data_IF_590250375740
#
_entry.id   IF_590250375740
#
_cell.length_a   1.000
_cell.length_b   1.000
_cell.length_c   1.000
_cell.angle_alpha   90.00
_cell.angle_beta   90.00
_cell.angle_gamma   90.00
#
_symmetry.space_group_name_H-M   'P 1'
#
loop_
_entity.id
_entity.type
_entity.pdbx_description
1 polymer ?
#
# COMPACT_ATOMS: atom_id res chain seq x y z
N UNK A 1 3.42 -4.49 28.78
CA UNK A 1 4.57 -3.72 29.30
C UNK A 1 3.90 -2.69 29.84
N UNK A 2 5.33 -2.04 30.34
CA UNK A 2 4.87 -0.75 31.22
C UNK A 2 6.06 0.58 30.69
N UNK A 3 5.65 1.28 30.64
CA UNK A 3 7.00 2.30 29.93
C UNK A 3 7.92 2.96 31.09
N UNK A 4 9.05 2.36 30.88
CA UNK A 4 10.35 3.15 31.92
C UNK A 4 10.77 4.24 31.68
N UNK A 5 10.89 4.69 30.42
CA UNK A 5 11.18 5.61 30.23
C UNK A 5 10.99 6.06 28.49
N UNK A 6 11.18 7.25 28.25
CA UNK A 6 11.00 7.87 26.52
C UNK A 6 12.28 9.03 26.43
N UNK A 7 13.18 8.92 25.65
CA UNK A 7 13.81 9.72 24.94
C UNK A 7 13.47 10.09 23.03
N UNK A 8 13.23 11.30 23.11
CA UNK A 8 12.91 11.64 21.81
C UNK A 8 14.04 11.35 20.81
N UNK A 9 14.08 10.70 19.87
CA UNK A 9 15.06 10.83 18.47
C UNK A 9 16.00 9.45 19.02
N UNK A 10 16.00 9.03 20.17
CA UNK A 10 16.71 8.10 20.87
C UNK A 10 15.97 6.39 21.07
N UNK A 11 15.35 6.63 22.25
CA UNK A 11 14.93 5.28 22.57
C UNK A 11 13.89 5.10 23.69
N UNK A 12 12.85 4.66 23.58
CA UNK A 12 12.00 3.76 24.26
C UNK A 12 12.33 2.64 25.02
N UNK A 13 12.11 2.50 26.12
CA UNK A 13 12.05 1.37 27.27
C UNK A 13 10.45 1.13 27.78
N UNK A 14 10.55 -0.04 27.23
CA UNK A 14 9.27 -0.71 28.31
C UNK A 14 10.05 -1.86 28.89
N UNK A 15 9.06 -2.21 30.11
CA UNK A 15 9.09 -3.14 31.59
C UNK A 15 8.12 -3.96 31.55
N UNK A 16 8.44 -5.18 31.40
CA UNK A 16 7.14 -6.24 31.81
C UNK A 16 6.18 -5.75 32.58
N UNK A 17 5.08 -5.71 32.39
CA UNK A 17 4.21 -6.13 33.53
C UNK A 17 3.47 -7.06 33.94
N UNK A 18 3.96 -7.58 35.28
CA UNK A 18 3.62 -8.80 35.70
C UNK A 18 2.51 -8.85 36.08
N UNK A 19 1.59 -7.44 36.43
CA UNK A 19 0.06 -7.74 36.87
C UNK A 19 -0.65 -7.97 35.30
N UNK A 20 -0.13 -8.13 34.55
CA UNK A 20 -0.95 -8.16 33.33
C UNK A 20 -1.35 -9.70 32.81
N UNK A 21 -2.54 -9.77 32.90
CA UNK A 21 -3.78 -10.95 33.00
C UNK A 21 -4.63 -10.83 32.06
N UNK A 22 -5.15 -10.08 31.02
CA UNK A 22 -5.95 -9.73 30.22
C UNK A 22 -5.53 -9.87 28.41
N UNK A 23 -4.92 -11.15 28.58
CA UNK A 23 -4.04 -11.35 27.30
C UNK A 23 -4.88 -11.60 26.32
N UNK A 24 -4.58 -11.36 24.65
CA UNK A 24 -5.47 -11.46 23.71
C UNK A 24 -5.62 -12.94 23.80
N UNK A 25 -6.92 -14.02 23.23
CA UNK A 25 -6.95 -14.93 22.82
C UNK A 25 -6.34 -15.49 21.85
N UNK A 26 -6.21 -14.58 21.06
CA UNK A 26 -4.89 -15.60 20.16
C UNK A 26 -3.18 -15.79 20.44
N UNK A 27 -2.93 -15.20 21.43
CA UNK A 27 -1.92 -15.81 21.65
C UNK A 27 -1.93 -16.92 22.88
N UNK A 28 -0.10 -17.43 23.12
CA UNK A 28 -0.38 -18.57 23.36
C UNK A 28 -0.73 -18.34 25.03
N UNK A 29 0.55 -17.32 25.26
CA UNK A 29 0.99 -16.85 26.63
C UNK A 29 -0.01 -15.85 26.41
N UNK A 30 -1.56 -15.73 27.03
CA UNK A 30 -1.94 -14.78 28.17
C UNK A 30 -1.96 -13.88 28.91
N UNK A 31 -0.91 -14.13 29.78
CA UNK A 31 -0.05 -13.53 31.07
C UNK A 31 0.75 -13.01 30.67
N UNK A 32 1.42 -12.62 32.05
CA UNK A 32 2.82 -11.42 31.96
C UNK A 32 4.04 -12.08 30.14
N UNK A 33 4.34 -10.79 29.39
CA UNK A 33 5.66 -11.50 28.51
C UNK A 33 6.23 -12.51 29.05
N UNK A 34 6.54 -13.18 28.23
CA UNK A 34 8.15 -14.09 28.78
C UNK A 34 9.06 -12.99 28.47
N UNK A 35 9.59 -12.10 27.81
CA UNK A 35 10.83 -11.16 27.75
C UNK A 35 10.44 -9.83 29.07
N UNK A 36 11.46 -9.40 29.83
CA UNK A 36 11.20 -9.01 31.11
C UNK A 36 11.37 -7.33 30.66
N UNK A 37 11.90 -7.07 29.64
CA UNK A 37 12.41 -5.28 29.12
C UNK A 37 12.77 -5.70 27.51
N UNK A 38 11.86 -4.41 27.01
CA UNK A 38 11.97 -3.98 25.62
C UNK A 38 12.29 -2.76 25.43
N UNK A 39 13.72 -2.53 24.87
CA UNK A 39 14.40 -1.55 24.22
C UNK A 39 14.06 -1.02 22.87
N UNK A 40 13.17 0.06 22.52
CA UNK A 40 13.30 0.54 20.83
C UNK A 40 13.93 1.58 20.78
N UNK A 41 15.27 1.49 20.22
CA UNK A 41 16.00 2.09 19.57
C UNK A 41 15.42 3.37 17.94
N UNK A 42 16.11 4.23 18.20
CA UNK A 42 15.67 5.11 16.33
C UNK A 42 17.42 5.25 16.12
N UNK A 43 17.44 4.71 15.26
CA UNK A 43 18.81 4.01 14.29
C UNK A 43 18.39 4.94 12.45
N UNK A 44 18.65 5.93 12.72
CA UNK A 44 17.91 6.84 11.38
C UNK A 44 18.42 6.35 9.96
N UNK A 45 19.83 5.61 10.12
CA UNK A 45 20.52 4.91 8.48
C UNK A 45 20.53 3.25 8.72
N UNK A 46 19.39 3.29 7.53
CA UNK A 46 19.16 1.68 7.04
C UNK A 46 20.82 0.64 7.35
N UNK A 47 22.10 1.00 6.57
CA UNK A 47 23.13 0.30 6.87
C UNK A 47 23.59 0.17 8.20
N UNK A 48 23.43 1.23 8.86
CA UNK A 48 23.86 1.63 10.83
C UNK A 48 22.60 0.28 11.78
N UNK A 49 21.67 0.73 11.17
CA UNK A 49 20.79 -0.24 12.30
C UNK A 49 21.39 -1.66 11.87
N UNK A 50 21.04 -2.24 10.47
CA UNK A 50 21.64 -3.75 10.07
C UNK A 50 22.83 -3.89 10.51
N UNK A 51 24.23 -3.14 10.40
CA UNK A 51 25.12 -3.70 11.35
C UNK A 51 25.38 -4.26 12.75
N UNK A 52 24.10 -2.69 13.28
CA UNK A 52 24.43 -2.95 15.08
C UNK A 52 23.34 -4.33 15.26
N UNK A 53 22.46 -4.80 14.26
CA UNK A 53 21.72 -6.25 14.01
C UNK A 53 22.49 -7.23 14.24
N UNK A 54 23.82 -7.36 12.85
CA UNK A 54 24.68 -8.21 12.52
C UNK A 54 25.62 -8.45 13.57
N UNK A 55 26.04 -7.20 14.69
CA UNK A 55 26.92 -7.26 15.53
C UNK A 55 26.50 -7.77 16.97
N UNK A 56 25.37 -7.39 17.10
CA UNK A 56 24.47 -8.02 17.98
C UNK A 56 24.32 -6.47 19.08
N UNK A 57 24.48 -5.80 18.59
CA UNK A 57 24.13 -4.70 18.79
C UNK A 57 22.34 -3.68 19.12
N UNK A 58 21.72 -4.97 18.38
CA UNK A 58 20.37 -4.85 18.45
C UNK A 58 19.89 -6.37 18.05
N UNK A 59 18.93 -6.66 19.18
CA UNK A 59 18.48 -8.15 18.82
C UNK A 59 17.36 -7.91 17.46
N UNK A 60 16.78 -7.37 17.31
CA UNK A 60 15.62 -7.30 15.69
C UNK A 60 15.66 -5.98 15.44
N UNK A 61 15.44 -5.89 14.13
CA UNK A 61 14.86 -4.75 13.13
C UNK A 61 13.80 -4.90 12.58
N UNK A 62 13.32 -3.96 12.69
CA UNK A 62 11.74 -3.66 11.91
C UNK A 62 11.96 -2.76 10.44
N UNK A 63 10.91 -3.57 10.27
CA UNK A 63 11.24 -2.51 8.62
C UNK A 63 12.54 -2.57 8.23
N UNK A 64 12.56 -3.92 7.45
CA UNK A 64 14.24 -3.98 6.94
C UNK A 64 14.09 -3.61 5.40
N UNK A 65 14.61 -2.73 4.65
CA UNK A 65 14.81 -2.33 3.20
C UNK A 65 14.63 -3.77 2.40
N UNK A 66 14.31 -3.34 1.13
CA UNK A 66 14.55 -4.59 0.45
C UNK A 66 15.60 -4.67 -0.26
N UNK A 67 15.90 -3.76 -0.51
CA UNK A 67 17.89 -3.77 -0.71
C UNK A 67 18.62 -4.37 0.20
N UNK A 68 18.51 -4.20 1.61
CA UNK A 68 19.11 -5.05 2.65
C UNK A 68 18.77 -6.68 2.99
N UNK A 69 17.42 -6.75 2.41
CA UNK A 69 17.23 -8.28 2.77
C UNK A 69 17.89 -9.32 2.07
N UNK A 70 18.51 -9.16 1.34
CA UNK A 70 19.49 -10.15 0.35
C UNK A 70 20.83 -10.39 1.16
N UNK A 71 21.09 -8.99 2.11
CA UNK A 71 22.36 -8.91 2.91
C UNK A 71 21.71 -9.83 3.82
N UNK A 72 21.20 -9.35 5.11
CA UNK A 72 20.53 -9.99 6.16
C UNK A 72 20.33 -11.82 5.90
N UNK A 73 19.64 -12.41 4.39
CA UNK A 73 20.00 -13.32 4.21
C UNK A 73 21.15 -14.16 4.20
N UNK A 74 22.24 -13.65 4.10
CA UNK A 74 23.44 -14.10 4.21
C UNK A 74 24.45 -14.70 5.29
N UNK A 75 23.87 -13.69 6.35
CA UNK A 75 24.53 -13.58 7.72
C UNK A 75 23.94 -15.20 8.60
N UNK A 76 24.52 -15.72 8.94
CA UNK A 76 23.90 -17.27 9.55
C UNK A 76 23.29 -17.05 10.65
N UNK A 77 23.57 -16.59 11.60
CA UNK A 77 22.88 -15.99 12.85
C UNK A 77 21.62 -15.39 12.99
N UNK A 78 20.96 -14.84 12.11
CA UNK A 78 20.04 -13.51 11.46
C UNK A 78 18.96 -14.76 10.45
N UNK A 79 17.98 -14.51 10.74
CA UNK A 79 16.74 -14.61 10.22
C UNK A 79 15.67 -13.78 10.02
N UNK A 80 15.06 -13.63 8.90
CA UNK A 80 13.67 -12.74 8.42
C UNK A 80 13.13 -13.37 8.49
N UNK A 81 11.51 -12.73 8.96
CA UNK A 81 10.26 -13.20 8.63
C UNK A 81 9.29 -12.12 7.91
N UNK A 82 9.30 -12.32 6.99
CA UNK A 82 8.11 -11.63 6.23
C UNK A 82 6.61 -11.62 6.15
N UNK A 83 5.61 -10.56 6.35
CA UNK A 83 4.41 -10.93 6.27
C UNK A 83 3.62 -9.49 5.05
N UNK A 84 2.43 -10.25 4.70
CA UNK A 84 1.54 -9.24 3.62
C UNK A 84 1.85 -7.73 4.58
N UNK A 85 2.16 -7.08 3.71
CA UNK A 85 1.70 -5.60 4.44
C UNK A 85 0.33 -5.04 3.93
N UNK A 86 -0.11 -4.18 5.31
CA UNK A 86 -1.26 -3.83 5.21
C UNK A 86 -1.64 -2.36 3.98
N UNK A 87 -0.13 -2.01 3.57
CA UNK A 87 -0.28 -0.82 2.18
C UNK A 87 -0.25 -1.12 1.27
N UNK A 88 -1.36 -0.42 0.68
CA UNK A 88 -1.14 -0.49 -1.43
C UNK A 88 -1.14 0.91 -1.82
N UNK A 89 -0.02 0.41 -2.21
CA UNK A 89 0.22 1.83 -3.44
C UNK A 89 -0.47 1.78 -4.96
N UNK A 90 -0.82 2.87 -5.01
CA UNK A 90 -2.34 3.09 -6.01
C UNK A 90 -2.12 4.24 -7.09
N UNK A 91 -2.78 4.59 -8.21
CA UNK A 91 -2.46 6.08 -9.03
C UNK A 91 -4.32 6.23 -8.92
N UNK A 92 -4.75 7.14 -8.16
CA UNK A 92 -5.86 7.70 -8.09
C UNK A 92 -6.48 8.55 -9.22
N UNK A 93 -7.41 8.59 -9.90
CA UNK A 93 -7.60 9.26 -11.39
C UNK A 93 -8.76 9.99 -11.15
N UNK A 94 -8.75 11.21 -11.34
CA UNK A 94 -9.99 11.93 -10.81
C UNK A 94 -11.03 11.65 -11.99
N UNK A 95 -12.10 11.22 -11.57
CA UNK A 95 -13.04 11.24 -13.23
C UNK A 95 -13.91 12.32 -13.52
N UNK A 96 -13.79 13.40 -12.75
CA UNK A 96 -14.64 14.97 -12.91
C UNK A 96 -13.76 15.72 -14.21
N UNK A 97 -12.68 15.20 -14.01
CA UNK A 97 -11.58 15.83 -15.40
C UNK A 97 -11.49 15.17 -16.42
N UNK A 98 -11.21 16.08 -17.62
CA UNK A 98 -11.02 15.39 -19.12
C UNK A 98 -9.49 15.08 -18.88
N UNK A 99 -9.17 14.26 -19.45
CA UNK A 99 -10.15 13.08 -20.30
C UNK A 99 -10.13 12.07 -19.41
N UNK A 100 -10.37 12.61 -18.14
CA UNK A 100 -10.96 10.99 -17.08
C UNK A 100 -12.32 10.94 -16.69
N UNK A 101 -13.41 12.13 -17.03
CA UNK A 101 -14.42 11.92 -17.27
C UNK A 101 -14.99 10.61 -17.83
N UNK A 102 -14.29 9.95 -19.47
CA UNK A 102 -13.73 9.08 -20.38
C UNK A 102 -13.77 8.07 -19.64
N UNK A 103 -14.73 7.16 -19.36
CA UNK A 103 -14.18 5.38 -18.85
C UNK A 103 -13.24 5.00 -19.70
N UNK A 104 -12.85 4.54 -20.64
CA UNK A 104 -12.37 4.69 -21.97
C UNK A 104 -10.86 4.47 -21.86
N UNK A 105 -10.46 6.41 -21.54
CA UNK A 105 -9.45 6.73 -21.00
C UNK A 105 -8.85 6.66 -19.78
N UNK A 106 -9.89 6.13 -18.56
CA UNK A 106 -9.26 5.75 -17.27
C UNK A 106 -9.09 4.04 -17.31
N UNK A 107 -9.67 3.17 -17.88
CA UNK A 107 -9.09 1.80 -18.34
C UNK A 107 -7.64 2.13 -18.99
N UNK A 108 -7.76 2.78 -19.86
CA UNK A 108 -6.39 2.72 -20.76
C UNK A 108 -5.21 3.20 -19.84
N UNK A 109 -5.51 4.25 -19.04
CA UNK A 109 -4.15 4.78 -17.95
C UNK A 109 -3.59 3.51 -17.18
N UNK A 110 -5.04 2.96 -16.67
CA UNK A 110 -5.42 2.01 -15.54
C UNK A 110 -4.18 0.76 -16.25
N UNK A 111 -4.78 0.33 -17.19
CA UNK A 111 -3.77 -0.57 -18.09
C UNK A 111 -2.26 -0.54 -18.78
N UNK A 112 -1.93 0.76 -19.19
CA UNK A 112 -0.61 1.14 -18.74
C UNK A 112 0.22 0.80 -17.82
N UNK A 113 -0.21 0.78 -16.61
CA UNK A 113 0.54 0.34 -15.76
C UNK A 113 0.89 -1.16 -15.18
N UNK A 114 2.55 -0.95 -15.88
CA UNK A 114 3.24 -2.65 -15.19
C UNK A 114 3.79 -2.70 -14.00
N UNK A 115 2.85 -3.75 -13.16
CA UNK A 115 2.84 -3.56 -11.92
C UNK A 115 4.51 -4.01 -11.67
N UNK A 116 4.67 -5.40 -12.67
CA UNK A 116 5.66 -5.89 -12.40
C UNK A 116 7.07 -5.31 -12.09
N UNK A 117 7.05 -4.39 -13.83
CA UNK A 117 7.86 -3.05 -13.80
C UNK A 117 8.27 -2.98 -12.93
N UNK A 118 7.44 -2.18 -11.98
CA UNK A 118 7.88 -1.26 -11.13
C UNK A 118 8.15 -2.55 -10.00
N UNK A 119 7.75 -3.19 -9.52
CA UNK A 119 8.07 -4.60 -8.49
C UNK A 119 9.50 -4.33 -8.75
N UNK A 120 9.86 -4.77 -10.24
CA UNK A 120 11.60 -5.14 -10.36
C UNK A 120 12.30 -3.91 -10.04
N UNK A 121 11.89 -2.73 -10.79
CA UNK A 121 12.89 -1.85 -10.60
C UNK A 121 12.97 -0.58 -9.18
N UNK A 122 11.88 -0.53 -8.97
CA UNK A 122 11.54 0.70 -7.57
C UNK A 122 11.61 -0.17 -6.39
N UNK A 123 11.35 -1.38 -6.56
CA UNK A 123 10.91 -2.07 -5.28
C UNK A 123 12.10 -3.26 -4.79
N UNK A 124 12.65 -3.65 -5.81
CA UNK A 124 13.93 -4.51 -6.14
C UNK A 124 13.30 -6.27 -6.06
N UNK A 125 12.25 -6.46 -6.52
CA UNK A 125 11.30 -7.40 -6.78
C UNK A 125 10.74 -7.66 -5.33
N UNK A 126 10.66 -7.02 -4.20
CA UNK A 126 10.69 -7.55 -2.60
C UNK A 126 9.09 -6.90 -2.88
N UNK A 127 7.71 -7.54 -2.25
CA UNK A 127 6.43 -7.42 -1.97
C UNK A 127 5.22 -8.15 -3.01
N UNK A 128 4.58 -7.42 -3.52
CA UNK A 128 3.72 -8.10 -4.69
C UNK A 128 2.93 -6.93 -5.22
N UNK A 129 2.88 -7.56 -7.07
CA UNK A 129 1.91 -6.34 -7.92
C UNK A 129 0.46 -6.44 -7.20
N UNK A 130 -0.19 -5.42 -6.78
CA UNK A 130 -1.63 -5.25 -6.36
C UNK A 130 -2.16 -4.87 -7.90
N UNK A 131 -3.15 -5.70 -7.86
CA UNK A 131 -4.01 -5.88 -9.20
C UNK A 131 -5.50 -5.26 -8.80
N UNK A 132 -5.68 -5.57 -7.08
CA UNK A 132 -6.71 -4.94 -6.97
C UNK A 132 -6.92 -3.79 -5.72
N UNK A 133 -8.03 -3.59 -5.36
CA UNK A 133 -7.43 -1.72 -4.12
C UNK A 133 -7.52 -2.42 -2.70
N UNK A 134 -8.02 -3.84 -2.29
CA UNK A 134 -7.68 -4.29 -0.93
C UNK A 134 -6.47 -5.32 -0.90
N UNK A 135 -5.83 -4.87 0.15
CA UNK A 135 -4.76 -5.82 0.42
C UNK A 135 -5.14 -7.44 0.34
N UNK A 136 -4.01 -8.15 -0.17
CA UNK A 136 -4.07 -9.55 -0.36
C UNK A 136 -4.58 -11.05 0.66
N UNK A 137 -4.61 -10.15 1.88
CA UNK A 137 -4.43 -10.71 3.41
C UNK A 137 -5.98 -10.69 3.58
N UNK A 138 -7.06 -10.13 2.85
CA UNK A 138 -8.41 -9.64 3.38
C UNK A 138 -9.00 -10.79 2.53
N UNK A 139 -10.21 -11.27 2.69
CA UNK A 139 -11.54 -12.00 2.12
C UNK A 139 -12.31 -11.58 0.99
N UNK A 140 -12.11 -10.15 1.55
CA UNK A 140 -13.55 -9.30 0.54
C UNK A 140 -12.43 -9.04 -0.98
N UNK A 141 -10.99 -9.06 -0.70
CA UNK A 141 -10.29 -9.02 -1.65
C UNK A 141 -10.36 -9.74 -2.90
N UNK A 142 -10.85 -10.89 -2.62
CA UNK A 142 -10.57 -12.19 -3.45
C UNK A 142 -11.98 -12.01 -4.69
N UNK A 143 -11.79 -10.80 -5.66
CA UNK A 143 -12.27 -10.56 -6.24
C UNK A 143 -12.16 -11.03 -7.94
N UNK A 144 -13.34 -11.46 -8.78
CA UNK A 144 -13.23 -12.70 -9.70
C UNK A 144 -12.32 -11.79 -10.84
N UNK A 145 -10.77 -12.69 -11.51
CA UNK A 145 -9.73 -12.12 -12.46
C UNK A 145 -10.43 -10.94 -13.24
N UNK A 146 -11.17 -11.64 -13.90
CA UNK A 146 -11.93 -10.30 -14.73
C UNK A 146 -12.14 -8.91 -14.25
N UNK A 147 -12.40 -8.86 -13.48
CA UNK A 147 -12.81 -7.63 -12.28
C UNK A 147 -11.18 -7.28 -12.39
N UNK A 148 -9.97 -7.85 -11.65
CA UNK A 148 -8.93 -7.01 -11.58
C UNK A 148 -7.82 -6.47 -12.59
N UNK A 149 -7.09 -5.42 -12.18
CA UNK A 149 -6.53 -4.45 -13.19
C UNK A 149 -5.00 -4.98 -13.35
N UNK A 150 -4.92 -5.50 -14.83
CA UNK A 150 -3.50 -5.74 -15.36
C UNK A 150 -3.13 -5.05 -16.32
N UNK A 151 -1.80 -5.37 -16.25
CA UNK A 151 -0.98 -4.48 -17.50
C UNK A 151 -1.45 -4.85 -18.77
N UNK A 152 -1.44 -4.21 -19.62
CA UNK A 152 -2.50 -4.41 -20.84
C UNK A 152 -2.52 -3.39 -21.71
N UNK A 153 -0.97 -3.24 -22.60
CA UNK A 153 -0.43 -1.74 -23.25
C UNK A 153 -1.73 -2.11 -24.43
N UNK A 154 -1.50 -3.20 -24.79
CA UNK A 154 -2.13 -3.15 -26.40
C UNK A 154 -3.49 -2.83 -26.13
N UNK A 155 -4.57 -3.34 -25.26
CA UNK A 155 -6.06 -2.73 -24.84
C UNK A 155 -5.50 -1.40 -24.37
N UNK A 156 -4.74 -0.76 -23.50
CA UNK A 156 -4.73 0.41 -23.61
C UNK A 156 -4.84 1.28 -24.84
N UNK A 157 -3.86 1.09 -25.61
CA UNK A 157 -3.53 1.59 -26.83
C UNK A 157 -5.26 1.70 -27.83
N UNK A 158 -6.09 0.34 -27.26
CA UNK A 158 -6.90 0.65 -28.44
C UNK A 158 -8.05 1.12 -27.89
N UNK A 159 -8.11 1.46 -26.09
CA UNK A 159 -9.04 2.51 -25.90
C UNK A 159 -9.02 3.41 -25.71
N UNK A 160 -7.74 3.75 -25.93
CA UNK A 160 -7.60 5.59 -25.95
C UNK A 160 -7.98 5.86 -28.07
N UNK A 161 -7.83 5.25 -28.73
CA UNK A 161 -8.00 4.86 -30.21
C UNK A 161 -9.13 4.95 -30.31
N UNK A 162 -10.49 4.24 -29.51
CA UNK A 162 -11.56 4.32 -29.17
C UNK A 162 -11.93 5.24 -29.03
N UNK A 163 -11.47 5.86 -28.14
CA UNK A 163 -12.18 7.13 -27.18
C UNK A 163 -11.71 8.63 -28.22
N UNK A 164 -11.01 8.33 -29.16
CA UNK A 164 -10.45 9.25 -30.39
C UNK A 164 -9.29 9.99 -29.92
N UNK A 165 -8.56 9.47 -29.27
CA UNK A 165 -7.20 9.86 -28.91
C UNK A 165 -5.95 9.36 -29.97
N UNK A 166 -5.79 10.14 -30.87
CA UNK A 166 -4.79 9.30 -32.48
C UNK A 166 -3.31 9.37 -31.76
N UNK A 167 -2.13 8.93 -31.92
CA UNK A 167 -0.58 8.84 -31.73
C UNK A 167 -0.36 9.71 -32.49
N UNK A 168 0.47 11.24 -32.30
CA UNK A 168 0.83 11.55 -33.14
C UNK A 168 2.30 11.02 -33.52
N UNK A 169 2.70 12.04 -34.33
CA UNK A 169 4.48 11.47 -35.37
C UNK A 169 5.25 11.79 -34.08
N UNK A 170 4.92 13.06 -33.15
CA UNK A 170 5.61 13.13 -31.73
C UNK A 170 5.71 12.06 -30.55
N UNK A 171 4.85 11.50 -30.65
CA UNK A 171 4.63 9.84 -29.70
C UNK A 171 3.80 10.51 -28.85
N UNK A 172 3.12 11.28 -29.07
CA UNK A 172 2.16 12.08 -27.84
C UNK A 172 0.50 12.24 -28.30
N UNK A 173 -0.39 11.48 -27.96
CA UNK A 173 -1.81 11.38 -28.53
C UNK A 173 -2.42 12.72 -28.21
N UNK A 174 -3.15 12.60 -29.28
CA UNK A 174 -4.16 13.90 -29.77
C UNK A 174 -5.57 14.07 -29.85
N UNK A 175 -6.44 14.65 -29.83
CA UNK A 175 -7.69 14.46 -30.10
C UNK A 175 -8.15 15.94 -30.02
N UNK A 176 -9.03 16.26 -31.74
CA UNK A 176 -9.77 17.80 -31.82
C UNK A 176 -8.56 18.67 -32.16
N UNK A 177 -7.12 18.10 -31.93
CA UNK A 177 -6.24 19.43 -32.28
C UNK A 177 -5.16 19.40 -31.04
N UNK A 178 -5.86 19.22 -29.81
CA UNK A 178 -5.21 18.73 -28.74
C UNK A 178 -4.70 17.83 -27.76
N UNK A 179 -3.48 17.54 -27.59
CA UNK A 179 -2.62 17.12 -27.40
C UNK A 179 -3.05 16.30 -25.80
N UNK A 180 -2.89 15.01 -25.85
CA UNK A 180 -3.56 14.29 -24.45
C UNK A 180 -2.01 14.41 -23.38
N UNK A 181 -2.25 15.47 -22.60
CA UNK A 181 -1.33 16.13 -21.88
C UNK A 181 -2.17 16.00 -20.40
N UNK A 182 -1.53 15.39 -19.20
CA UNK A 182 -2.08 15.57 -17.90
C UNK A 182 -1.20 15.80 -16.66
N UNK A 183 -1.95 16.00 -15.49
CA UNK A 183 -0.97 16.30 -14.61
C UNK A 183 -1.04 15.19 -13.64
N UNK A 184 -0.15 15.17 -12.63
CA UNK A 184 0.76 13.69 -12.18
C UNK A 184 1.12 14.15 -10.93
N UNK A 185 0.16 13.96 -9.67
CA UNK A 185 0.98 14.69 -8.76
C UNK A 185 1.90 13.50 -7.81
N UNK A 186 3.10 13.93 -6.89
CA UNK A 186 3.17 12.67 -6.13
C UNK A 186 3.61 13.80 -4.83
N UNK A 187 4.40 13.00 -3.79
CA UNK A 187 5.07 13.24 -3.03
C UNK A 187 6.55 13.40 -2.83
N UNK A 188 7.33 14.84 -2.15
CA UNK A 188 8.39 14.37 -1.76
C UNK A 188 9.17 13.29 -1.34
N UNK A 189 8.99 12.48 -1.19
CA UNK A 189 9.56 10.88 -0.64
C UNK A 189 10.39 10.51 -1.54
N UNK A 190 11.33 9.59 -1.61
CA UNK A 190 12.34 9.58 -2.33
C UNK A 190 11.77 8.03 -2.99
N UNK A 191 10.93 7.47 -2.75
CA UNK A 191 10.26 5.96 -3.26
C UNK A 191 8.73 6.83 -3.67
N UNK A 192 8.29 7.41 -3.37
CA UNK A 192 7.20 8.71 -4.36
C UNK A 192 7.67 9.02 -5.59
N UNK A 193 8.56 9.43 -5.74
CA UNK A 193 9.49 10.24 -6.97
C UNK A 193 9.80 9.14 -7.99
N UNK A 194 10.82 8.19 -7.25
CA UNK A 194 10.92 7.24 -8.11
C UNK A 194 9.81 6.82 -8.55
N UNK A 195 8.65 5.96 -7.88
CA UNK A 195 7.28 5.31 -8.48
C UNK A 195 6.76 6.35 -9.58
N UNK A 196 6.63 7.63 -9.27
CA UNK A 196 5.74 8.79 -10.16
C UNK A 196 6.89 8.81 -11.69
N UNK A 197 8.24 8.75 -11.57
CA UNK A 197 8.85 8.75 -12.76
C UNK A 197 8.65 7.33 -13.93
N UNK A 198 8.49 6.35 -13.12
CA UNK A 198 8.73 4.72 -13.84
C UNK A 198 7.20 4.96 -14.11
N UNK A 199 5.86 5.40 -13.75
CA UNK A 199 4.51 5.37 -13.88
C UNK A 199 4.17 6.51 -15.08
N UNK A 200 4.75 7.71 -15.12
CA UNK A 200 5.24 8.75 -16.34
C UNK A 200 5.44 8.08 -17.26
N UNK A 201 7.17 7.70 -17.86
CA UNK A 201 7.73 6.56 -18.68
C UNK A 201 6.73 5.88 -19.47
N UNK A 202 5.73 5.17 -18.22
CA UNK A 202 4.72 3.96 -18.78
C UNK A 202 3.42 4.82 -19.31
N UNK A 203 3.65 5.80 -18.84
CA UNK A 203 2.08 6.70 -19.38
C UNK A 203 2.33 6.75 -21.10
N UNK A 204 3.92 7.29 -20.88
CA UNK A 204 4.02 8.08 -22.01
C UNK A 204 4.17 6.69 -23.62
N UNK A 205 4.80 5.97 -23.02
CA UNK A 205 4.42 4.77 -23.86
C UNK A 205 3.59 4.33 -24.53
N UNK A 206 2.30 4.71 -23.99
CA UNK A 206 0.68 4.90 -24.43
C UNK A 206 0.52 5.99 -25.35
N UNK A 207 1.54 6.84 -25.13
CA UNK A 207 1.15 8.02 -26.08
C UNK A 207 0.47 9.77 -25.05
N UNK A 208 0.33 8.98 -23.61
CA UNK A 208 -0.11 10.13 -22.20
C UNK A 208 1.05 11.09 -22.15
N UNK A 209 1.54 12.16 -21.93
CA UNK A 209 2.20 13.29 -21.78
C UNK A 209 1.76 13.60 -19.97
N UNK A 210 2.32 13.06 -19.10
CA UNK A 210 2.52 13.48 -17.62
C UNK A 210 2.96 14.18 -17.30
N UNK A 211 2.64 15.43 -16.76
CA UNK A 211 3.68 16.47 -16.08
C UNK A 211 3.35 16.15 -14.94
N UNK A 212 4.46 15.86 -14.25
CA UNK A 212 5.12 15.46 -12.59
C UNK A 212 4.86 17.00 -11.78
N UNK A 213 4.05 17.30 -10.75
CA UNK A 213 4.13 18.20 -9.59
C UNK A 213 4.13 17.84 -8.58
N UNK A 214 5.14 17.90 -7.96
CA UNK A 214 6.08 17.65 -5.70
C UNK A 214 5.25 18.21 -5.19
N UNK A 215 4.31 17.73 -4.21
CA UNK A 215 4.24 18.31 -2.93
C UNK A 215 5.19 17.81 -1.66
N UNK A 216 5.06 18.56 -0.88
CA UNK A 216 5.38 18.03 0.32
C UNK A 216 4.30 17.28 1.32
N UNK A 217 4.96 15.80 2.28
CA UNK A 217 3.80 14.75 2.53
C UNK A 217 3.00 16.01 3.31
N UNK A 218 3.29 16.49 4.00
CA UNK A 218 2.58 17.77 4.85
C UNK A 218 1.38 18.47 4.32
N UNK A 219 1.42 18.80 3.51
CA UNK A 219 0.58 19.98 2.28
C UNK A 219 -0.55 19.35 1.45
N UNK A 220 0.23 18.16 0.25
CA UNK A 220 -0.70 17.63 -0.27
C UNK A 220 -2.33 16.94 0.14
N UNK A 221 -2.44 16.79 1.47
CA UNK A 221 -3.68 16.27 1.39
C UNK A 221 -4.63 17.86 1.53
N UNK A 222 -4.50 18.92 1.67
CA UNK A 222 -4.93 19.98 1.86
C UNK A 222 -5.30 20.14 0.14
N UNK A 223 -4.22 20.07 -0.78
CA UNK A 223 -4.04 20.05 -2.15
C UNK A 223 -5.34 19.60 -2.97
N UNK A 224 -5.16 18.23 -2.59
CA UNK A 224 -6.63 17.16 -3.04
C UNK A 224 -7.90 17.69 -2.14
N UNK A 225 -8.28 18.34 -1.41
CA UNK A 225 -9.37 18.87 -1.23
C UNK A 225 -9.94 19.56 -2.06
N UNK A 226 -8.70 20.52 -3.11
CA UNK A 226 -8.95 21.21 -4.40
C UNK A 226 -10.10 20.93 -5.07
N UNK A 227 -9.72 19.52 -5.44
CA UNK A 227 -9.90 18.49 -6.35
C UNK A 227 -9.54 19.30 -7.88
N UNK A 228 -8.20 19.84 -8.16
CA UNK A 228 -8.01 20.11 -9.15
C UNK A 228 -6.77 18.99 -9.76
N UNK A 229 -6.51 18.24 -9.19
CA UNK A 229 -5.36 17.08 -9.47
C UNK A 229 -6.09 16.33 -10.83
N UNK A 230 -5.63 15.44 -12.13
CA UNK A 230 -5.63 14.75 -12.96
C UNK A 230 -5.03 13.02 -12.57
N UNK A 231 -4.29 13.36 -11.99
CA UNK A 231 -3.71 11.92 -11.65
C UNK A 231 -3.11 12.13 -10.31
N UNK A 232 -2.46 11.07 -9.71
CA UNK A 232 -1.82 11.25 -8.69
C UNK A 232 -0.93 9.95 -8.25
N UNK A 233 0.45 9.93 -7.83
CA UNK A 233 1.01 8.28 -6.78
C UNK A 233 0.61 8.66 -5.23
N UNK A 234 0.40 7.21 -4.86
CA UNK A 234 -0.19 7.28 -3.66
C UNK A 234 0.16 5.80 -2.85
N UNK A 235 0.42 5.89 -1.26
CA UNK A 235 -0.10 4.46 -0.84
C UNK A 235 -1.24 4.57 0.47
N UNK A 236 -2.00 4.06 0.91
CA UNK A 236 -2.38 4.04 1.61
C UNK A 236 -2.39 2.80 2.69
N UNK A 237 -2.32 2.54 3.99
CA UNK A 237 -2.24 1.71 5.23
C UNK A 237 -3.35 1.74 5.82
N UNK A 238 -4.12 0.36 5.36
CA UNK A 238 -5.12 -0.11 6.22
C UNK A 238 -5.65 -1.42 6.40
N UNK A 239 -5.84 -2.13 7.62
CA UNK A 239 -6.48 -3.64 7.77
C UNK A 239 -7.15 -3.85 7.43
N UNK A 240 -8.33 -3.25 7.30
CA UNK A 240 -9.84 -3.85 6.78
C UNK A 240 -10.36 -3.26 5.17
N UNK A 241 -11.52 -4.29 4.73
CA UNK A 241 -11.89 -3.47 3.91
C UNK A 241 -12.93 -2.30 3.70
N UNK A 242 -13.30 -2.22 4.58
CA UNK A 242 -13.69 -0.65 4.83
C UNK A 242 -13.15 0.42 3.83
N UNK A 243 -11.68 0.64 3.71
CA UNK A 243 -11.11 1.41 2.76
C UNK A 243 -11.80 1.71 1.41
N UNK A 244 -11.98 0.83 0.57
CA UNK A 244 -13.03 0.98 0.08
C UNK A 244 -14.32 1.99 -0.25
N UNK A 245 -14.85 2.10 1.17
CA UNK A 245 -15.49 3.68 1.77
C UNK A 245 -14.85 4.73 1.70
N UNK A 246 -13.90 4.50 2.33
CA UNK A 246 -13.05 5.69 2.52
C UNK A 246 -12.37 6.50 1.18
N UNK A 247 -12.43 5.69 0.18
CA UNK A 247 -11.97 6.27 -1.54
C UNK A 247 -12.77 6.24 -2.50
N UNK A 248 -14.13 5.50 -2.08
CA UNK A 248 -15.16 5.81 -2.77
C UNK A 248 -16.59 6.82 -2.51
N UNK A 249 -16.96 6.50 -1.34
CA UNK A 249 -17.98 7.01 -0.37
C UNK A 249 -17.92 8.51 -1.35
N UNK A 250 -18.98 9.18 -1.46
CA UNK A 250 -19.90 10.24 -2.35
C UNK A 250 -19.74 11.01 -0.99
N UNK A 251 -19.81 10.81 0.02
CA UNK A 251 -19.34 11.61 1.51
C UNK A 251 -18.14 12.18 1.75
N UNK A 252 -17.23 11.59 1.03
CA UNK A 252 -15.85 12.05 1.26
C UNK A 252 -15.05 12.33 0.28
N UNK A 253 -15.78 13.14 -1.10
CA UNK A 253 -15.72 13.74 -1.81
C UNK A 253 -14.20 14.85 -1.66
N UNK A 254 -13.07 14.97 -2.40
CA UNK A 254 -11.90 15.59 -1.93
C UNK A 254 -10.81 14.92 -1.67
N UNK A 255 -11.02 14.51 -0.09
CA UNK A 255 -10.10 13.92 0.53
C UNK A 255 -11.51 13.00 1.93
N UNK A 256 -10.83 11.35 1.69
CA UNK A 256 -9.56 10.97 0.98
C UNK A 256 -10.53 10.77 -0.29
N UNK A 257 -11.31 10.49 -0.71
CA UNK A 257 -12.07 10.21 -2.14
C UNK A 257 -11.35 11.28 -3.20
N UNK A 258 -10.12 11.64 -3.54
CA UNK A 258 -9.64 11.84 -4.23
C UNK A 258 -9.85 11.46 -5.53
N UNK A 259 -10.30 10.37 -6.11
CA UNK A 259 -10.61 9.93 -7.26
C UNK A 259 -11.80 10.77 -7.77
N UNK A 260 -12.84 11.59 -7.03
CA UNK A 260 -13.94 12.42 -7.21
C UNK A 260 -14.85 11.53 -7.19
N UNK A 261 -14.93 9.77 -6.87
CA UNK A 261 -15.85 9.04 -8.04
C UNK A 261 -16.95 9.08 -6.89
N UNK A 262 -17.98 9.35 -7.81
CA UNK A 262 -19.67 9.57 -7.26
C UNK A 262 -20.62 8.76 -8.37
N UNK A 263 -20.63 7.36 -7.88
CA UNK A 263 -21.78 6.65 -8.79
C UNK A 263 -22.75 6.04 -8.17
N UNK A 264 -24.28 6.00 -8.59
CA UNK A 264 -25.13 5.76 -7.66
C UNK A 264 -25.32 4.50 -7.43
N UNK A 265 -24.57 3.68 -8.41
CA UNK A 265 -24.91 2.21 -8.02
C UNK A 265 -23.69 1.69 -7.01
N UNK A 266 -22.51 2.39 -6.93
CA UNK A 266 -21.66 2.18 -5.97
C UNK A 266 -21.90 2.68 -4.45
N UNK A 267 -22.88 3.76 -4.74
CA UNK A 267 -23.27 3.78 -2.77
C UNK A 267 -24.49 3.10 -2.62
N UNK A 268 -25.38 2.32 -3.54
CA UNK A 268 -25.91 1.45 -3.11
C UNK A 268 -25.27 0.12 -2.68
N UNK A 269 -23.92 -0.32 -3.38
CA UNK A 269 -23.43 -1.57 -2.61
C UNK A 269 -22.92 -1.08 -1.54
N UNK A 270 -22.23 0.33 -1.45
CA UNK A 270 -21.56 0.58 -0.52
C UNK A 270 -21.95 0.84 0.95
N UNK A 271 -23.72 0.79 0.68
CA UNK A 271 -24.26 0.70 2.06
C UNK A 271 -25.05 -0.66 2.28
N UNK A 272 -25.00 -1.51 1.48
CA UNK A 272 -24.74 -3.10 1.32
C UNK A 272 -23.95 -3.88 2.12
N UNK A 273 -22.88 -2.97 1.98
CA UNK A 273 -21.53 -3.96 2.27
C UNK A 273 -21.14 -3.12 3.95
N UNK A 274 -21.26 -1.66 4.13
CA UNK A 274 -21.01 -1.13 5.28
C UNK A 274 -22.32 -1.64 6.68
N UNK A 275 -23.44 -1.57 6.16
CA UNK A 275 -24.68 -1.64 7.12
C UNK A 275 -25.47 -3.05 6.77
N UNK A 276 -25.12 -3.16 5.59
CA UNK A 276 -26.70 -4.35 5.62
C UNK A 276 -26.30 -6.00 5.93
N UNK A 277 -24.97 -6.21 6.28
CA UNK A 277 -24.56 -7.63 6.49
C UNK A 277 -24.66 -7.76 7.67
N UNK A 278 -25.44 -9.03 7.97
CA UNK A 278 -25.94 -9.45 9.38
C UNK A 278 -24.85 -10.82 9.71
N UNK A 279 -23.91 -11.21 9.09
CA UNK A 279 -22.40 -12.10 9.46
C UNK A 279 -21.50 -11.71 8.45
N UNK A 280 -20.35 -12.26 8.76
CA UNK A 280 -18.93 -12.19 8.04
C UNK A 280 -19.24 -12.87 6.76
N UNK A 281 -20.31 -14.02 6.64
CA UNK A 281 -20.01 -14.10 5.37
C UNK A 281 -21.12 -13.17 4.47
N UNK A 282 -22.14 -12.63 4.77
CA UNK A 282 -22.21 -11.84 3.87
C UNK A 282 -21.69 -10.54 3.81
N UNK A 283 -20.86 -9.92 5.35
CA UNK A 283 -19.98 -8.97 4.70
C UNK A 283 -18.92 -9.03 3.86
N UNK A 284 -18.42 -10.48 3.70
CA UNK A 284 -17.44 -10.76 2.72
C UNK A 284 -17.87 -10.40 1.36
N UNK A 285 -19.24 -10.85 1.05
CA UNK A 285 -19.97 -10.91 -0.27
C UNK A 285 -20.50 -9.39 -0.67
N UNK A 286 -20.93 -8.54 0.49
CA UNK A 286 -21.33 -7.72 -0.07
C UNK A 286 -19.77 -6.67 -0.56
N UNK A 287 -18.76 -6.56 0.31
CA UNK A 287 -17.80 -6.07 -0.23
C UNK A 287 -16.90 -5.85 -1.66
N UNK A 288 -17.15 -7.58 -1.30
CA UNK A 288 -16.50 -8.37 -2.83
C UNK A 288 -17.22 -7.55 -3.95
N UNK A 289 -18.75 -7.63 -4.16
CA UNK A 289 -19.75 -6.77 -4.77
C UNK A 289 -19.66 -5.65 -4.85
N UNK A 290 -18.91 -4.36 -3.93
CA UNK A 290 -19.19 -3.28 -3.84
C UNK A 290 -17.61 -3.00 -4.85
N UNK A 291 -16.53 -4.06 -4.13
CA UNK A 291 -15.29 -3.60 -4.84
C UNK A 291 -15.44 -4.14 -5.88
N UNK A 292 -15.79 -5.25 -6.51
CA UNK A 292 -15.71 -5.67 -7.91
C UNK A 292 -16.25 -4.67 -8.72
N UNK A 293 -17.43 -3.88 -8.68
CA UNK A 293 -17.92 -2.95 -9.49
C UNK A 293 -17.34 -1.70 -9.63
N UNK A 294 -16.67 -1.35 -8.45
CA UNK A 294 -15.78 -0.45 -8.09
C UNK A 294 -14.56 -0.26 -9.12
N UNK A 295 -13.57 -1.76 -9.26
CA UNK A 295 -12.97 -1.98 -9.96
C UNK A 295 -13.14 -1.54 -11.25
N UNK A 296 -14.25 -1.75 -11.92
CA UNK A 296 -15.01 -1.84 -12.88
C UNK A 296 -15.16 -0.59 -13.56
N UNK A 297 -15.24 0.59 -13.10
CA UNK A 297 -15.39 2.19 -13.39
C UNK A 297 -13.56 2.79 -12.98
N UNK A 298 -12.72 2.20 -12.88
CA UNK A 298 -11.09 2.45 -12.92
C UNK A 298 -11.45 4.07 -12.60
N UNK A 299 -11.42 3.64 -10.90
CA UNK A 299 -11.35 5.65 -10.51
C UNK A 299 -10.17 5.40 -9.92
N UNK A 300 -9.03 4.39 -9.47
CA UNK A 300 -7.77 4.07 -9.65
C UNK A 300 -7.08 3.39 -10.22
N UNK A 301 -5.85 3.07 -10.49
CA UNK A 301 -4.82 2.05 -10.87
C UNK A 301 -4.19 1.55 -9.41
N UNK A 302 -4.41 0.19 -9.46
CA UNK A 302 -3.55 -0.71 -8.40
C UNK A 302 -2.46 -1.22 -8.97
N UNK A 303 -1.14 -0.72 -8.18
CA UNK A 303 0.29 -0.67 -8.29
C UNK A 303 0.78 -2.08 -7.68
N UNK A 304 1.14 -1.67 -6.67
CA UNK A 304 1.94 -2.49 -5.27
C UNK A 304 1.41 -2.41 -3.79
N UNK A 305 1.73 -3.81 -3.67
CA UNK A 305 1.71 -4.04 -2.33
C UNK A 305 2.61 -4.77 -1.36
N UNK A 306 3.47 -3.76 -0.37
CA UNK A 306 4.61 -4.15 -0.01
C UNK A 306 4.51 -5.18 1.20
N UNK A 307 5.57 -5.53 1.40
CA UNK A 307 5.65 -7.43 2.68
C UNK A 307 6.27 -6.34 3.89
N UNK A 308 5.60 -6.47 5.01
CA UNK A 308 6.82 -5.78 6.23
C UNK A 308 7.85 -6.98 6.64
N UNK A 309 8.71 -7.11 7.07
CA UNK A 309 10.04 -7.21 6.79
C UNK A 309 10.48 -7.36 8.28
N UNK A 310 10.60 -7.94 8.80
CA UNK A 310 11.29 -8.05 10.57
C UNK A 310 12.69 -8.87 10.29
N UNK A 311 14.00 -8.36 10.25
CA UNK A 311 15.23 -9.43 10.64
C UNK A 311 15.28 -9.26 12.59
N UNK A 312 16.02 -10.53 12.92
CA UNK A 312 16.60 -10.88 14.32
C UNK A 312 17.34 -11.67 14.08
N UNK A 313 17.65 -11.72 15.30
CA UNK A 313 19.02 -12.37 15.64
C UNK A 313 18.43 -13.83 16.13
N UNK A 314 18.82 -15.08 15.69
CA UNK A 314 18.15 -16.27 15.59
C UNK A 314 18.75 -16.91 16.83
N UNK A 315 19.75 -16.81 16.94
CA UNK A 315 20.42 -17.21 17.82
C UNK A 315 20.00 -17.27 19.53
N UNK A 316 19.88 -15.92 19.68
CA UNK A 316 19.06 -15.00 20.76
C UNK A 316 17.69 -14.93 21.14
N UNK A 317 16.78 -15.08 19.88
CA UNK A 317 15.54 -14.92 20.06
C UNK A 317 14.70 -15.98 19.30
N UNK A 318 13.25 -16.17 20.41
CA UNK A 318 12.60 -17.43 19.60
C UNK A 318 11.44 -16.21 19.51
N UNK A 319 11.32 -16.83 17.96
CA UNK A 319 10.04 -16.48 17.46
C UNK A 319 8.51 -17.37 17.75
N UNK A 320 7.68 -16.60 17.87
CA UNK A 320 6.53 -17.95 17.34
C UNK A 320 6.82 -18.53 15.70
N UNK A 321 5.98 -19.38 15.94
CA UNK A 321 5.55 -20.07 14.73
C UNK A 321 4.96 -19.75 13.60
N UNK A 322 3.69 -19.30 14.51
CA UNK A 322 2.52 -18.68 14.07
C UNK A 322 2.31 -16.95 14.20
N UNK A 323 3.40 -16.15 12.98
CA UNK A 323 2.78 -14.54 12.84
C UNK A 323 1.93 -14.06 12.02
N UNK A 324 0.73 -13.56 12.87
CA UNK A 324 -0.45 -13.05 12.19
C UNK A 324 -0.08 -11.73 11.90
N UNK A 325 0.65 -10.62 12.47
CA UNK A 325 0.84 -9.33 12.81
C UNK A 325 1.98 -9.10 12.37
N UNK A 326 2.42 -8.20 12.70
CA UNK A 326 4.02 -7.27 13.30
C UNK A 326 4.53 -7.69 14.31
N UNK A 327 5.57 -8.18 14.47
CA UNK A 327 6.25 -8.44 15.87
C UNK A 327 5.87 -7.43 17.18
N UNK A 328 5.85 -6.33 16.78
CA UNK A 328 5.95 -5.48 17.98
C UNK A 328 4.57 -4.40 17.85
N UNK A 329 3.61 -4.97 18.71
CA UNK A 329 2.49 -4.28 19.09
C UNK A 329 1.30 -5.31 18.75
N UNK A 330 1.72 -6.92 18.09
CA UNK A 330 0.99 -7.64 18.27
C UNK A 330 1.12 -8.76 19.25
N UNK A 331 0.07 -9.64 19.43
CA UNK A 331 0.10 -10.58 20.12
C UNK A 331 1.08 -11.36 20.28
N UNK A 332 2.04 -11.51 19.49
CA UNK A 332 3.02 -12.35 18.87
C UNK A 332 4.37 -12.09 20.24
N UNK A 333 4.45 -10.75 20.84
CA UNK A 333 5.65 -9.95 21.54
C UNK A 333 5.40 -10.94 22.92
N UNK A 334 3.80 -11.67 22.94
CA UNK A 334 3.67 -12.36 24.00
C UNK A 334 4.18 -13.56 24.06
N UNK A 335 4.43 -14.56 23.13
CA UNK A 335 4.87 -15.73 22.71
C UNK A 335 6.43 -15.30 22.56
N UNK A 336 7.13 -14.55 22.31
CA UNK A 336 9.00 -14.57 22.31
C UNK A 336 9.26 -14.56 23.43
N UNK A 337 10.30 -15.27 23.20
CA UNK A 337 11.44 -15.71 24.39
C UNK A 337 13.10 -15.27 23.66
N UNK A 338 13.53 -15.06 24.98
CA UNK A 338 15.00 -15.08 24.73
C UNK A 338 15.80 -16.61 25.11
N UNK A 339 16.50 -16.99 24.29
CA UNK A 339 17.61 -17.53 24.57
C UNK A 339 18.37 -17.08 25.65
N UNK A 340 18.58 -18.59 26.91
CA UNK A 340 19.65 -18.29 27.89
C UNK A 340 21.20 -18.51 26.93
#
# INVERSE_FOLDING_TARGET
FKMESFTIGQETVLVRNDDYTWGSPLAKNTGPAHIAKITFREIAEDSTAFLELKTGGVDMLLGVPADLLSEVKKEPNLAVVTLPGQDVYYMPINVTKAPFDDIKVREAVAKAINQEEILASVFGGVGAVADTFLISALPEGHVADSAKIHFDPARSNALLDEAGWVMGADGVRAKDGVALKVSLWTQSDSIFRRLTEVVQAQLKAVGVEAEITTFDSSMIRDQYKTGTQQLAVRSYDWDNADIVDWFFGADRLGYPNISMFNDPKAEELRKAAMTGSKNMAERVANFTAYHEYVLTQFPMAPIYQPVESVAYNADRLVMPAELNAPVVGSTAVMDMEVKE
#
